data_IF_664343877090
#
_entry.id   IF_664343877090
#
_cell.length_a   1.000
_cell.length_b   1.000
_cell.length_c   1.000
_cell.angle_alpha   90.00
_cell.angle_beta   90.00
_cell.angle_gamma   90.00
#
_symmetry.space_group_name_H-M   'P 1'
#
loop_
_entity.id
_entity.type
_entity.pdbx_description
1 polymer ?
#
# COMPACT_ATOMS: atom_id res chain seq x y z
N UNK A 1 -20.39 21.14 -9.52
CA UNK A 1 -19.56 19.50 -9.61
C UNK A 1 -19.67 18.83 -11.08
N UNK A 2 -20.41 19.04 -11.47
CA UNK A 2 -20.74 17.87 -12.48
C UNK A 2 -19.60 18.30 -13.50
N UNK A 3 -19.02 19.62 -14.08
CA UNK A 3 -17.98 19.70 -14.72
C UNK A 3 -17.15 19.05 -14.56
N UNK A 4 -16.49 19.04 -13.08
CA UNK A 4 -14.80 18.35 -13.11
C UNK A 4 -14.95 16.95 -13.09
N UNK A 5 -16.12 16.32 -12.99
CA UNK A 5 -16.28 14.89 -12.67
C UNK A 5 -16.05 14.14 -14.17
N UNK A 6 -17.05 15.38 -15.20
CA UNK A 6 -16.62 14.95 -17.05
C UNK A 6 -15.11 15.22 -17.25
N UNK A 7 -14.55 16.24 -16.83
CA UNK A 7 -13.16 16.85 -17.35
C UNK A 7 -12.19 15.18 -17.13
N UNK A 8 -12.47 15.34 -15.74
CA UNK A 8 -11.91 13.72 -15.10
C UNK A 8 -11.92 12.50 -16.35
N UNK A 9 -13.17 12.04 -16.35
CA UNK A 9 -13.66 11.21 -17.06
C UNK A 9 -12.62 11.29 -18.34
N UNK A 10 -12.98 12.28 -19.28
CA UNK A 10 -12.16 12.72 -20.08
C UNK A 10 -11.02 12.22 -20.64
N UNK A 11 -10.21 12.88 -19.20
CA UNK A 11 -8.60 12.87 -19.63
C UNK A 11 -8.49 11.30 -19.02
N UNK A 12 -9.51 10.60 -18.25
CA UNK A 12 -8.87 8.82 -18.14
C UNK A 12 -9.37 7.83 -19.64
N UNK A 13 -9.94 8.85 -20.16
CA UNK A 13 -10.32 8.01 -21.53
C UNK A 13 -9.33 8.54 -22.63
N UNK A 14 -8.56 9.31 -22.38
CA UNK A 14 -7.61 10.38 -23.10
C UNK A 14 -6.25 9.28 -22.95
N UNK A 15 -5.93 9.35 -21.86
CA UNK A 15 -4.85 8.12 -20.73
C UNK A 15 -4.96 6.99 -21.37
N UNK A 16 -6.03 6.43 -21.07
CA UNK A 16 -6.65 4.80 -21.71
C UNK A 16 -6.27 4.67 -23.23
N UNK A 17 -6.85 5.60 -23.61
CA UNK A 17 -6.37 5.38 -25.81
C UNK A 17 -4.82 5.67 -25.81
N UNK A 18 -4.21 6.85 -24.81
CA UNK A 18 -2.78 7.15 -25.67
C UNK A 18 -1.99 5.60 -24.58
N UNK A 19 -2.56 5.02 -23.91
CA UNK A 19 -1.65 3.58 -23.14
C UNK A 19 -2.09 2.91 -24.41
N UNK A 20 -2.95 2.47 -24.97
CA UNK A 20 -3.67 1.13 -26.13
C UNK A 20 -2.37 1.79 -26.99
N UNK A 21 -2.52 3.24 -27.38
CA UNK A 21 -1.66 3.66 -28.42
C UNK A 21 -0.27 3.04 -28.50
N UNK A 22 0.08 3.60 -26.99
CA UNK A 22 1.74 3.48 -26.72
C UNK A 22 2.18 1.90 -26.44
N UNK A 23 1.40 0.84 -25.94
CA UNK A 23 1.01 -0.38 -26.34
C UNK A 23 1.36 -0.82 -27.35
N UNK A 24 0.71 -0.50 -27.94
CA UNK A 24 0.75 -0.72 -29.78
C UNK A 24 1.85 -0.69 -30.20
N UNK A 25 2.20 0.79 -29.97
CA UNK A 25 3.76 1.19 -30.37
C UNK A 25 4.74 0.97 -29.72
N UNK A 26 5.18 0.66 -28.62
CA UNK A 26 6.32 0.07 -27.85
C UNK A 26 6.31 -1.61 -28.59
N UNK A 27 6.52 -1.85 -30.05
CA UNK A 27 7.39 -3.01 -30.44
C UNK A 27 7.60 -3.24 -29.84
N UNK A 28 7.43 -4.15 -28.91
CA UNK A 28 7.62 -4.79 -27.43
C UNK A 28 8.80 -5.87 -27.72
N UNK A 29 8.70 -6.22 -28.72
CA UNK A 29 10.22 -6.46 -29.23
C UNK A 29 11.49 -5.97 -29.00
N UNK A 30 11.57 -4.31 -29.82
CA UNK A 30 12.86 -3.87 -29.52
C UNK A 30 13.14 -2.87 -28.11
N UNK A 31 12.03 -2.52 -27.93
CA UNK A 31 12.03 -2.45 -25.76
C UNK A 31 12.69 -3.30 -25.33
N UNK A 32 12.33 -4.55 -25.40
CA UNK A 32 12.90 -5.97 -24.63
C UNK A 32 14.20 -5.70 -25.34
N UNK A 33 14.50 -6.23 -26.28
CA UNK A 33 15.45 -6.35 -26.41
C UNK A 33 16.45 -5.34 -26.20
N UNK A 34 16.03 -3.91 -25.78
CA UNK A 34 17.23 -3.46 -25.30
C UNK A 34 17.26 -3.16 -23.72
N UNK A 35 16.32 -3.01 -23.25
CA UNK A 35 16.09 -3.65 -21.64
C UNK A 35 16.83 -4.97 -21.24
N UNK A 36 16.97 -5.71 -22.34
CA UNK A 36 17.75 -6.72 -22.33
C UNK A 36 19.00 -7.35 -22.31
N UNK A 37 19.77 -6.72 -23.06
CA UNK A 37 20.97 -6.44 -23.39
C UNK A 37 21.85 -6.97 -21.82
N UNK A 38 21.76 -6.21 -21.04
CA UNK A 38 22.53 -6.59 -19.66
C UNK A 38 22.61 -7.97 -19.17
N UNK A 39 21.39 -8.80 -19.77
CA UNK A 39 21.59 -9.83 -19.60
C UNK A 39 21.75 -11.47 -20.21
N UNK A 40 22.37 -10.79 -21.20
CA UNK A 40 22.49 -11.55 -21.83
C UNK A 40 23.58 -13.00 -21.08
N UNK A 41 23.09 -13.91 -21.42
CA UNK A 41 23.51 -15.37 -20.68
C UNK A 41 22.41 -16.17 -20.07
N UNK A 42 20.87 -15.31 -19.48
CA UNK A 42 19.90 -15.90 -19.36
C UNK A 42 19.54 -17.04 -20.28
N UNK A 43 18.75 -17.75 -20.30
CA UNK A 43 17.96 -18.78 -20.87
C UNK A 43 16.62 -18.40 -21.07
N UNK A 44 16.51 -18.45 -22.94
CA UNK A 44 15.10 -17.79 -23.15
C UNK A 44 13.60 -17.85 -21.95
N UNK A 45 13.66 -19.05 -21.39
CA UNK A 45 12.36 -19.12 -20.78
C UNK A 45 12.76 -18.35 -19.20
N UNK A 46 14.17 -18.12 -19.19
CA UNK A 46 13.83 -17.43 -17.37
C UNK A 46 13.40 -16.26 -17.94
N UNK A 47 13.59 -15.92 -19.00
CA UNK A 47 13.02 -14.29 -19.71
C UNK A 47 11.88 -14.41 -19.70
N UNK A 48 10.88 -15.30 -20.16
CA UNK A 48 9.99 -14.95 -21.01
C UNK A 48 8.77 -14.91 -19.17
N UNK A 49 9.52 -15.73 -18.35
CA UNK A 49 9.14 -15.33 -16.99
C UNK A 49 9.48 -14.26 -16.02
N UNK A 50 10.51 -13.70 -16.60
CA UNK A 50 10.57 -12.37 -15.81
C UNK A 50 9.86 -11.05 -16.57
N UNK A 51 10.00 -11.09 -18.29
CA UNK A 51 9.19 -10.47 -18.92
C UNK A 51 7.76 -10.33 -18.28
N UNK A 52 6.88 -11.67 -18.28
CA UNK A 52 5.76 -11.72 -17.21
C UNK A 52 5.33 -11.05 -16.15
N UNK A 53 6.29 -11.57 -15.27
CA UNK A 53 6.59 -11.31 -13.68
C UNK A 53 6.11 -9.54 -14.27
N UNK A 54 6.95 -9.00 -14.97
CA UNK A 54 7.53 -7.17 -14.82
C UNK A 54 6.16 -6.59 -15.26
N UNK A 55 5.36 -7.27 -16.68
CA UNK A 55 4.37 -7.02 -16.88
C UNK A 55 2.93 -7.17 -15.82
N UNK A 56 2.53 -8.12 -15.39
CA UNK A 56 2.10 -8.15 -14.15
C UNK A 56 2.16 -7.10 -13.09
N UNK A 57 3.24 -6.85 -12.58
CA UNK A 57 3.19 -5.88 -11.82
C UNK A 57 3.06 -4.44 -12.16
N UNK A 58 3.45 -4.33 -13.57
CA UNK A 58 2.83 -3.00 -13.97
C UNK A 58 1.35 -2.40 -14.16
N UNK A 59 0.61 -4.12 -14.64
CA UNK A 59 -0.60 -4.08 -14.89
C UNK A 59 -1.25 -3.78 -13.48
N UNK A 60 -0.84 -4.64 -12.19
CA UNK A 60 -1.41 -4.19 -11.01
C UNK A 60 -1.00 -3.08 -10.50
N UNK A 61 0.18 -2.35 -10.87
CA UNK A 61 0.32 -0.73 -10.61
C UNK A 61 -0.54 -0.05 -11.34
N UNK A 62 -0.60 -0.30 -12.87
CA UNK A 62 -2.12 0.94 -13.51
C UNK A 62 -3.47 0.77 -12.36
N UNK A 63 -3.72 -0.55 -12.61
CA UNK A 63 -4.89 -0.51 -11.95
C UNK A 63 -5.11 0.15 -10.42
N UNK A 64 -4.18 -0.10 -9.63
CA UNK A 64 -3.60 0.13 -8.67
C UNK A 64 -3.88 1.88 -8.41
N UNK A 65 -2.82 2.46 -9.29
CA UNK A 65 -3.57 3.81 -9.37
C UNK A 65 -5.24 4.08 -10.50
N UNK A 66 -5.28 3.61 -11.23
CA UNK A 66 -7.03 3.62 -11.72
C UNK A 66 -7.85 3.51 -10.64
N UNK A 67 -7.77 2.79 -9.64
CA UNK A 67 -8.51 2.49 -8.03
C UNK A 67 -8.54 3.53 -7.34
N UNK A 68 -7.33 4.15 -7.21
CA UNK A 68 -7.27 5.40 -6.48
C UNK A 68 -7.95 6.81 -7.16
N UNK A 69 -7.55 6.88 -8.47
CA UNK A 69 -7.81 7.95 -9.11
C UNK A 69 -9.83 8.21 -9.09
N UNK A 70 -10.33 6.80 -9.17
CA UNK A 70 -11.35 6.68 -9.26
C UNK A 70 -12.39 6.40 -7.82
N UNK A 71 -11.75 6.65 -6.82
CA UNK A 71 -12.59 6.02 -5.64
C UNK A 71 -12.63 4.86 -5.21
N UNK A 72 -12.69 3.67 -6.02
CA UNK A 72 -13.26 2.51 -6.05
C UNK A 72 -12.51 1.34 -5.98
N UNK A 73 -11.86 1.70 -4.72
CA UNK A 73 -10.71 1.12 -3.91
C UNK A 73 -11.38 0.53 -2.66
N UNK A 74 -12.66 -0.17 -2.44
CA UNK A 74 -13.18 -0.70 -1.96
C UNK A 74 -13.08 -1.90 -1.16
N UNK A 75 -11.62 -2.87 -2.02
CA UNK A 75 -11.62 -3.81 -2.28
C UNK A 75 -9.98 -4.22 -1.34
N UNK A 76 -9.13 -3.17 -0.78
CA UNK A 76 -7.94 -2.67 -0.68
C UNK A 76 -7.87 -2.28 0.53
N UNK A 77 -8.78 -2.26 1.81
CA UNK A 77 -8.11 -2.10 2.64
C UNK A 77 -7.78 -3.13 3.40
N UNK A 78 -6.56 -3.26 4.36
CA UNK A 78 -5.74 -4.01 4.90
C UNK A 78 -6.52 -3.54 6.44
N UNK A 79 -6.59 -5.22 6.73
CA UNK A 79 -7.84 -5.22 8.26
C UNK A 79 -7.00 -5.48 9.17
N UNK A 80 -6.89 -4.48 10.41
CA UNK A 80 -6.25 -4.55 11.45
C UNK A 80 -7.07 -5.41 12.69
N UNK A 81 -6.85 -6.75 13.21
CA UNK A 81 -7.09 -7.54 14.52
C UNK A 81 -7.03 -6.49 15.43
N UNK A 82 -7.03 -5.02 15.85
CA UNK A 82 -7.06 -4.12 16.66
C UNK A 82 -8.16 -3.25 16.33
N UNK A 83 -8.76 -3.02 17.83
CA UNK A 83 -9.59 -1.35 17.21
C UNK A 83 -8.85 -0.34 17.28
N UNK A 84 -9.34 0.28 17.16
CA UNK A 84 -9.49 1.76 16.60
C UNK A 84 -8.09 2.51 17.35
N UNK A 85 -8.68 2.39 18.93
CA UNK A 85 -7.83 2.91 19.86
C UNK A 85 -6.10 2.48 19.48
N UNK A 86 -6.37 0.86 19.63
CA UNK A 86 -5.33 0.12 19.72
C UNK A 86 -4.80 0.74 18.73
N UNK A 87 -4.53 0.84 17.58
CA UNK A 87 -4.19 1.17 15.91
C UNK A 87 -3.50 2.16 16.62
N UNK A 88 -4.20 3.15 17.14
CA UNK A 88 -3.60 4.80 16.96
C UNK A 88 -2.79 4.44 18.31
N UNK A 89 -2.75 3.50 19.52
CA UNK A 89 -1.69 3.93 20.34
C UNK A 89 -0.31 3.28 19.67
N UNK A 90 -0.64 2.15 19.01
CA UNK A 90 0.54 1.77 18.38
C UNK A 90 0.82 2.55 17.65
N UNK A 91 0.40 3.23 16.64
CA UNK A 91 1.03 3.90 15.69
C UNK A 91 1.94 5.33 16.48
N UNK A 92 1.77 6.18 17.42
CA UNK A 92 2.04 6.37 18.38
C UNK A 92 3.46 6.18 19.06
N UNK A 93 3.04 4.97 19.43
CA UNK A 93 4.43 4.04 19.93
C UNK A 93 5.74 4.10 18.62
N UNK A 94 4.96 3.93 17.08
CA UNK A 94 6.07 3.71 16.32
C UNK A 94 6.79 5.75 16.13
N UNK A 95 6.26 6.21 16.48
CA UNK A 95 6.38 7.83 16.20
C UNK A 95 7.26 8.22 17.34
N UNK A 96 7.00 7.67 18.92
CA UNK A 96 8.00 8.17 19.67
C UNK A 96 8.74 7.48 19.91
N UNK A 97 9.10 6.09 19.04
CA UNK A 97 10.47 5.37 18.57
C UNK A 97 11.35 5.79 17.65
N UNK A 98 10.91 6.68 16.84
CA UNK A 98 11.16 7.38 15.67
C UNK A 98 11.33 6.10 14.66
N UNK A 99 10.83 5.37 14.46
CA UNK A 99 10.46 3.99 13.24
C UNK A 99 9.56 4.63 11.84
N UNK A 100 8.82 5.58 12.64
CA UNK A 100 8.01 6.33 11.78
C UNK A 100 8.65 7.72 11.49
N UNK A 101 9.27 8.46 9.95
CA UNK A 101 9.81 9.36 10.52
C UNK A 101 8.80 10.44 9.97
N UNK A 102 7.91 11.21 10.64
CA UNK A 102 6.63 12.35 9.55
C UNK A 102 6.48 13.42 10.99
N UNK A 103 6.59 14.41 11.31
CA UNK A 103 6.25 15.34 11.62
C UNK A 103 4.62 15.83 11.80
N UNK A 104 3.99 14.80 10.86
CA UNK A 104 2.42 15.41 10.50
C UNK A 104 1.72 14.06 10.66
N UNK A 105 0.78 14.06 11.89
CA UNK A 105 -0.41 13.18 11.45
C UNK A 105 -1.32 12.92 10.64
N UNK A 106 -1.56 14.28 9.50
CA UNK A 106 -2.46 14.21 8.65
C UNK A 106 -2.38 13.45 7.98
N UNK A 107 -1.26 12.87 7.19
CA UNK A 107 -1.11 11.55 6.30
C UNK A 107 -1.35 10.50 6.81
N UNK A 108 -0.78 10.46 7.91
CA UNK A 108 -1.29 8.83 8.68
C UNK A 108 -2.58 8.62 8.62
N UNK A 109 -3.67 9.85 9.17
CA UNK A 109 -4.85 9.44 9.23
C UNK A 109 -5.74 9.57 8.07
N UNK A 110 -5.22 10.26 6.66
CA UNK A 110 -5.50 10.04 5.26
C UNK A 110 -4.95 8.99 5.00
N UNK A 111 -4.10 8.08 5.44
CA UNK A 111 -4.09 6.97 4.50
C UNK A 111 -4.73 5.74 5.76
N UNK A 112 -5.28 5.63 6.82
CA UNK A 112 -5.90 4.86 7.71
C UNK A 112 -7.48 4.63 7.20
N UNK A 113 -7.32 6.11 6.97
CA UNK A 113 -9.19 6.40 6.93
C UNK A 113 -9.27 5.63 5.34
N UNK A 114 -8.30 5.78 4.39
CA UNK A 114 -8.93 4.98 2.86
C UNK A 114 -8.22 3.61 3.02
N UNK A 115 -7.17 3.27 3.56
CA UNK A 115 -6.91 2.10 3.37
C UNK A 115 -6.63 0.86 4.60
N UNK A 116 -7.34 1.26 5.25
CA UNK A 116 -7.61 0.60 6.72
C UNK A 116 -9.17 0.48 7.29
N UNK A 117 -8.81 -0.95 7.98
CA UNK A 117 -10.13 -1.22 8.80
C UNK A 117 -9.83 -1.84 10.11
N UNK A 118 -10.38 -2.06 11.02
CA UNK A 118 -10.48 -2.45 12.28
C UNK A 118 -11.65 -3.53 12.67
N UNK A 119 -11.07 -4.43 13.76
CA UNK A 119 -12.08 -5.33 14.34
C UNK A 119 -13.16 -5.01 14.53
N UNK A 120 -13.49 -3.52 14.92
CA UNK A 120 -14.81 -2.64 15.83
C UNK A 120 -15.17 -1.82 14.56
N UNK A 121 -14.64 -1.40 12.93
CA UNK A 121 -15.06 -0.41 12.38
C UNK A 121 -14.32 -0.88 10.61
N UNK A 122 -15.60 -0.72 9.93
CA UNK A 122 -14.78 -1.35 8.27
C UNK A 122 -14.80 -0.07 7.43
N UNK A 123 -14.85 0.85 8.26
CA UNK A 123 -14.85 2.66 7.48
C UNK A 123 -14.08 3.51 8.95
N UNK A 124 -13.06 4.02 8.61
CA UNK A 124 -11.97 4.85 9.45
C UNK A 124 -12.54 5.91 8.99
N UNK A 125 -12.74 7.40 9.47
CA UNK A 125 -12.98 8.63 9.34
C UNK A 125 -12.08 9.18 9.80
N UNK A 126 -11.23 10.42 8.84
CA UNK A 126 -10.34 11.22 9.70
C UNK A 126 -10.21 11.94 10.60
N UNK A 127 -12.27 12.49 10.97
CA UNK A 127 -12.28 13.34 11.95
C UNK A 127 -12.31 11.90 13.34
N UNK A 128 -12.77 11.05 13.10
CA UNK A 128 -12.65 9.97 13.62
C UNK A 128 -11.52 9.75 14.58
N UNK A 129 -10.37 9.22 13.72
CA UNK A 129 -9.09 9.27 14.21
C UNK A 129 -8.52 10.29 14.92
N UNK A 130 -9.09 11.25 14.31
CA UNK A 130 -8.22 12.75 14.90
C UNK A 130 -8.53 12.82 16.48
N UNK A 131 -10.00 12.79 16.46
CA UNK A 131 -10.62 12.77 18.18
C UNK A 131 -10.55 11.59 18.93
N UNK A 132 -9.94 10.33 18.47
CA UNK A 132 -9.44 9.10 19.37
C UNK A 132 -8.26 9.25 19.72
N UNK A 133 -7.03 9.80 18.93
CA UNK A 133 -5.88 9.85 18.63
C UNK A 133 -5.17 10.31 20.17
N UNK A 134 -6.14 11.84 20.52
CA UNK A 134 -5.74 12.01 21.66
C UNK A 134 -6.34 11.39 22.75
N UNK A 135 -6.94 10.46 22.87
CA UNK A 135 -8.31 9.57 24.03
C UNK A 135 -7.63 8.36 23.58
N UNK A 136 -6.36 7.90 24.31
CA UNK A 136 -6.69 6.47 24.36
C UNK A 136 -6.38 6.05 25.67
N UNK A 137 -6.91 5.00 25.94
CA UNK A 137 -7.51 4.64 27.42
C UNK A 137 -6.81 3.67 27.76
N UNK A 138 -6.61 3.09 28.88
CA UNK A 138 -5.90 2.26 29.90
C UNK A 138 -5.88 0.86 29.11
N UNK A 139 -6.76 0.41 28.70
CA UNK A 139 -6.91 -0.65 28.31
C UNK A 139 -6.74 -1.06 26.54
N UNK A 140 -6.35 0.11 25.78
CA UNK A 140 -5.87 -0.18 24.49
C UNK A 140 -4.08 -0.31 24.95
N UNK A 141 -3.81 0.69 25.86
CA UNK A 141 -1.96 0.00 26.37
C UNK A 141 -1.93 -0.79 26.72
N UNK A 142 -2.62 -1.76 27.72
CA UNK A 142 -2.69 -2.72 28.16
C UNK A 142 -2.67 -3.79 26.74
N UNK A 143 -3.52 -3.92 26.29
CA UNK A 143 -3.51 -4.83 25.20
C UNK A 143 -2.92 -4.63 24.15
N UNK A 144 -2.25 -3.42 23.93
CA UNK A 144 -1.18 -3.41 22.80
C UNK A 144 0.05 -3.66 23.73
N UNK A 145 0.93 -3.71 25.15
CA UNK A 145 1.59 -4.13 25.34
C UNK A 145 1.63 -5.61 25.30
N UNK A 146 0.49 -6.35 25.40
CA UNK A 146 0.15 -7.97 25.27
C UNK A 146 0.74 -8.06 23.85
N UNK A 147 0.00 -7.45 23.39
CA UNK A 147 1.12 -7.79 21.67
C UNK A 147 2.09 -7.72 21.37
N UNK A 148 2.56 -6.54 21.72
CA UNK A 148 4.40 -6.69 21.90
C UNK A 148 4.98 -7.49 22.40
N UNK A 149 5.01 -7.91 23.73
CA UNK A 149 5.30 -9.05 24.67
C UNK A 149 5.37 -10.01 23.50
N UNK A 150 3.58 -10.37 23.06
CA UNK A 150 3.54 -11.63 22.00
C UNK A 150 4.87 -11.80 20.68
N UNK A 151 5.08 -10.44 20.21
CA UNK A 151 6.02 -10.22 18.97
C UNK A 151 7.32 -10.50 19.32
N UNK A 152 7.41 -9.71 20.35
CA UNK A 152 9.02 -10.23 21.40
C UNK A 152 9.30 -12.00 21.54
N UNK A 153 8.48 -12.55 22.05
CA UNK A 153 8.45 -13.47 22.02
C UNK A 153 8.33 -14.94 20.64
N UNK A 154 7.86 -13.97 19.31
CA UNK A 154 8.06 -14.81 18.70
C UNK A 154 9.60 -14.13 17.73
N UNK A 155 9.95 -13.12 17.82
CA UNK A 155 10.75 -12.59 17.18
C UNK A 155 12.52 -13.86 18.19
N UNK A 156 12.50 -14.49 19.30
CA UNK A 156 13.14 -15.32 20.18
C UNK A 156 13.18 -16.92 19.30
N UNK A 157 11.91 -17.40 18.67
CA UNK A 157 11.53 -18.39 17.89
C UNK A 157 12.31 -18.57 16.87
N UNK A 158 12.54 -17.17 15.63
CA UNK A 158 13.30 -16.94 14.54
C UNK A 158 14.44 -17.68 14.33
N UNK A 159 14.85 -19.19 13.65
CA UNK A 159 16.33 -18.93 13.92
C UNK A 159 17.48 -17.95 13.78
N UNK A 160 18.28 -17.83 14.33
CA UNK A 160 19.82 -16.48 14.05
C UNK A 160 19.81 -17.48 12.55
N UNK A 161 19.64 -17.43 11.45
CA UNK A 161 20.20 -17.77 10.33
C UNK A 161 20.94 -16.81 9.83
N UNK A 162 22.25 -17.18 10.82
CA UNK A 162 23.34 -16.79 10.73
C UNK A 162 24.18 -16.57 9.28
N UNK A 163 23.72 -15.79 8.59
CA UNK A 163 24.56 -14.82 7.14
C UNK A 163 26.21 -14.25 7.96
N UNK A 164 26.91 -15.41 8.23
CA UNK A 164 28.39 -15.15 8.02
C UNK A 164 28.44 -14.93 6.37
#
# INVERSE_FOLDING_TARGET
MSTLNQRIRSLLEQIGQKQSVMIDRLDTREMLQNALKPMAGMPPQAWQMYANDQLAFYQDLVADMMAFFTGNDQGRCVAFALTVEELLFMIRLLLDEHIMDTRALKPIFLFLSRYASTSGSATLSYESLRKKYSRTGPAAHSKVRDTLLNMIGRIDQYPDDGHT
#
